data_IF_597095758945
#
_entry.id   IF_597095758945
#
_cell.length_a   1.000
_cell.length_b   1.000
_cell.length_c   1.000
_cell.angle_alpha   90.00
_cell.angle_beta   90.00
_cell.angle_gamma   90.00
#
_symmetry.space_group_name_H-M   'P 1'
#
loop_
_entity.id
_entity.type
_entity.pdbx_description
1 polymer ?
#
# COMPACT_ATOMS: atom_id res chain seq x y z
N UNK A 1 26.65 -56.14 16.84
CA UNK A 1 25.72 -54.90 17.15
C UNK A 1 26.02 -54.24 16.37
N UNK A 2 25.51 -53.02 16.14
CA UNK A 2 25.68 -52.23 14.49
C UNK A 2 24.93 -52.42 13.24
N UNK A 3 23.76 -52.25 13.06
CA UNK A 3 23.07 -52.07 11.56
C UNK A 3 21.97 -51.68 12.09
N UNK A 4 21.73 -50.86 13.00
CA UNK A 4 19.89 -50.40 13.22
C UNK A 4 20.46 -48.20 13.33
N UNK A 5 21.61 -47.78 12.71
CA UNK A 5 21.27 -46.50 12.98
C UNK A 5 21.54 -45.72 11.46
N UNK A 6 22.04 -46.68 10.54
CA UNK A 6 22.19 -46.25 9.16
C UNK A 6 20.64 -45.67 8.30
N UNK A 7 19.69 -46.72 8.38
CA UNK A 7 18.60 -45.96 7.96
C UNK A 7 17.12 -45.25 8.62
N UNK A 8 17.65 -44.70 9.83
CA UNK A 8 16.88 -43.81 10.35
C UNK A 8 17.88 -43.01 10.14
N UNK A 9 19.45 -42.36 9.85
CA UNK A 9 19.83 -41.29 9.60
C UNK A 9 19.42 -40.85 8.02
N UNK A 10 19.19 -41.98 7.24
CA UNK A 10 19.00 -41.88 5.93
C UNK A 10 17.57 -41.34 5.71
N UNK A 11 17.09 -41.82 6.36
CA UNK A 11 15.10 -41.17 6.99
C UNK A 11 15.02 -39.85 7.40
N UNK A 12 15.72 -39.31 8.29
CA UNK A 12 15.74 -38.31 8.84
C UNK A 12 16.68 -37.03 7.71
N UNK A 13 18.07 -37.54 7.24
CA UNK A 13 18.45 -36.24 6.00
C UNK A 13 17.14 -36.33 5.13
N UNK A 14 16.56 -37.46 4.70
CA UNK A 14 15.12 -36.96 3.85
C UNK A 14 14.06 -36.06 4.22
N UNK A 15 14.10 -36.22 5.19
CA UNK A 15 12.57 -35.29 5.63
C UNK A 15 13.24 -34.19 6.11
N UNK A 16 14.50 -33.96 6.39
CA UNK A 16 15.17 -32.34 6.25
C UNK A 16 15.21 -31.61 5.01
N UNK A 17 15.23 -32.34 4.34
CA UNK A 17 15.64 -31.86 2.76
C UNK A 17 14.58 -31.55 2.09
N UNK A 18 13.74 -32.19 2.27
CA UNK A 18 11.56 -32.04 1.61
C UNK A 18 11.33 -30.37 2.31
N UNK A 19 11.66 -30.11 3.95
CA UNK A 19 11.43 -29.03 4.84
C UNK A 19 12.11 -27.77 4.16
N UNK A 20 13.43 -28.00 3.50
CA UNK A 20 14.45 -27.07 3.10
C UNK A 20 13.48 -26.64 1.21
N UNK A 21 13.32 -27.22 0.75
CA UNK A 21 12.42 -27.61 0.04
C UNK A 21 11.01 -26.44 0.04
N UNK A 22 10.30 -26.63 0.61
CA UNK A 22 9.38 -26.40 1.02
C UNK A 22 9.18 -24.66 1.73
N UNK A 23 10.39 -24.37 1.99
CA UNK A 23 10.76 -23.11 2.42
C UNK A 23 11.13 -21.81 1.69
N UNK A 24 11.41 -22.58 0.23
CA UNK A 24 11.22 -21.76 -1.21
C UNK A 24 10.30 -21.19 -1.22
N UNK A 25 9.12 -21.24 -1.61
CA UNK A 25 7.64 -21.40 -1.95
C UNK A 25 7.05 -20.19 -1.34
N UNK A 26 8.05 -19.85 -0.08
CA UNK A 26 7.43 -18.46 0.99
C UNK A 26 7.76 -17.03 0.31
N UNK A 27 8.61 -17.19 -0.85
CA UNK A 27 8.97 -15.66 -1.53
C UNK A 27 8.07 -15.49 -2.54
N UNK A 28 6.76 -15.42 -1.73
CA UNK A 28 5.78 -14.38 -3.14
C UNK A 28 5.56 -13.14 -2.87
N UNK A 29 6.16 -12.67 -3.94
CA UNK A 29 5.89 -10.71 -3.78
C UNK A 29 5.26 -10.71 -4.77
N UNK A 30 3.94 -10.86 -4.38
CA UNK A 30 2.26 -10.64 -5.11
C UNK A 30 1.87 -8.98 -4.54
N UNK A 31 3.20 -8.45 -4.52
CA UNK A 31 2.67 -6.73 -3.96
C UNK A 31 2.59 -6.42 -5.35
N UNK A 32 3.52 -6.47 -5.96
CA UNK A 32 3.14 -6.01 -7.46
C UNK A 32 1.97 -6.18 -8.71
N UNK A 33 1.72 -7.15 -8.18
CA UNK A 33 1.00 -7.52 -9.37
C UNK A 33 -0.62 -7.69 -9.29
N UNK A 34 -1.23 -6.89 -7.53
CA UNK A 34 -2.31 -6.56 -7.60
C UNK A 34 -2.61 -5.02 -7.41
N UNK A 35 -1.68 -4.27 -7.31
CA UNK A 35 -1.17 -3.22 -7.22
C UNK A 35 0.04 -2.61 -8.34
N UNK A 36 -0.30 -2.36 -9.37
CA UNK A 36 1.04 -1.78 -10.23
C UNK A 36 1.42 -0.44 -9.16
N UNK A 37 3.06 -0.72 -8.63
CA UNK A 37 3.79 0.26 -8.36
C UNK A 37 4.17 0.46 -9.61
N UNK A 38 3.09 0.46 -10.93
CA UNK A 38 3.77 1.15 -11.94
C UNK A 38 4.59 2.10 -11.59
N UNK A 39 6.10 2.18 -11.88
CA UNK A 39 6.75 2.86 -11.97
C UNK A 39 6.56 4.31 -11.95
N UNK A 40 5.39 5.04 -11.13
CA UNK A 40 4.89 6.26 -11.43
C UNK A 40 5.92 6.94 -11.70
N UNK A 41 6.14 7.84 -13.21
CA UNK A 41 7.62 8.81 -13.29
C UNK A 41 7.31 9.92 -12.63
N UNK A 42 7.26 10.31 -11.91
CA UNK A 42 6.80 11.02 -11.07
C UNK A 42 7.53 12.75 -11.62
N UNK A 43 8.77 12.82 -12.41
CA UNK A 43 9.15 13.66 -13.49
C UNK A 43 8.40 14.02 -14.33
N UNK A 44 7.22 13.40 -14.33
CA UNK A 44 6.13 13.52 -15.25
C UNK A 44 4.41 14.17 -15.17
N UNK A 45 4.84 13.66 -13.72
CA UNK A 45 3.72 14.42 -12.89
C UNK A 45 3.86 15.81 -12.07
N UNK A 46 2.63 16.64 -11.89
CA UNK A 46 2.83 17.86 -11.30
C UNK A 46 2.03 17.27 -10.21
N UNK A 47 2.97 16.96 -8.50
CA UNK A 47 2.22 16.65 -7.55
C UNK A 47 2.71 17.82 -6.82
N UNK A 48 2.24 18.66 -6.58
CA UNK A 48 1.99 19.69 -5.49
C UNK A 48 0.79 19.85 -4.73
N UNK A 49 1.20 20.33 -3.10
CA UNK A 49 0.22 19.71 -2.41
C UNK A 49 -0.90 20.39 -2.85
N UNK A 50 -0.97 21.44 -3.71
CA UNK A 50 -2.09 22.40 -4.18
C UNK A 50 -2.86 21.01 -5.25
N UNK A 51 -2.57 20.26 -5.68
CA UNK A 51 -2.78 18.93 -6.87
C UNK A 51 -3.27 18.38 -5.64
N UNK A 52 -2.78 18.02 -4.85
CA UNK A 52 -3.22 17.32 -3.37
C UNK A 52 -4.32 17.84 -3.30
N UNK A 53 -4.56 19.21 -2.36
CA UNK A 53 -5.51 19.48 -2.18
C UNK A 53 -7.09 19.25 -2.78
N UNK A 54 -6.67 19.32 -3.93
CA UNK A 54 -7.98 19.19 -4.94
C UNK A 54 -8.56 17.65 -5.13
N UNK A 55 -7.65 17.24 -5.11
CA UNK A 55 -8.07 15.78 -5.44
C UNK A 55 -9.05 15.10 -3.77
N UNK A 56 -8.45 15.80 -2.69
CA UNK A 56 -8.94 15.38 -1.30
C UNK A 56 -9.99 16.13 -1.56
N UNK A 57 -9.75 17.57 -1.81
CA UNK A 57 -11.72 17.98 -1.93
C UNK A 57 -12.28 17.31 -2.55
N UNK A 58 -12.45 16.82 -3.62
CA UNK A 58 -13.34 16.37 -4.46
C UNK A 58 -13.60 14.91 -4.26
N UNK A 59 -12.87 14.29 -3.80
CA UNK A 59 -12.88 12.72 -3.49
C UNK A 59 -12.97 12.23 -1.92
N UNK A 60 -12.40 12.79 -1.12
CA UNK A 60 -12.33 12.74 0.57
C UNK A 60 -12.92 12.99 1.46
N UNK A 61 -12.49 14.50 1.45
CA UNK A 61 -13.55 15.46 2.43
C UNK A 61 -14.40 16.20 1.92
N UNK A 62 -15.39 15.24 1.20
CA UNK A 62 -16.62 15.69 0.81
C UNK A 62 -17.63 15.40 2.54
N UNK A 63 -18.86 16.13 2.15
CA UNK A 63 -19.72 15.51 3.15
C UNK A 63 -20.04 14.43 3.38
N UNK A 64 -20.18 14.10 4.75
CA UNK A 64 -20.39 12.51 5.46
C UNK A 64 -19.40 11.77 5.11
N UNK A 65 -17.98 12.26 4.65
CA UNK A 65 -16.56 11.99 4.79
C UNK A 65 -15.72 12.40 5.65
N UNK A 66 -14.52 12.89 4.66
CA UNK A 66 -13.40 13.19 6.01
C UNK A 66 -13.03 14.76 5.95
N UNK A 67 -14.48 15.87 6.34
CA UNK A 67 -14.23 16.81 6.39
C UNK A 67 -14.59 17.11 7.57
N UNK A 68 -13.84 18.56 8.09
CA UNK A 68 -14.45 18.53 9.47
C UNK A 68 -15.81 18.54 10.35
N UNK A 69 -16.64 18.76 9.52
CA UNK A 69 -18.29 18.43 10.06
C UNK A 69 -18.20 17.33 10.31
N UNK A 70 -17.92 15.88 9.68
CA UNK A 70 -18.14 14.90 9.76
C UNK A 70 -17.42 13.90 10.24
N UNK A 71 -16.45 14.18 9.88
CA UNK A 71 -15.20 13.92 10.85
C UNK A 71 -14.94 11.90 10.23
N UNK A 72 -15.50 11.39 9.61
CA UNK A 72 -15.63 10.34 9.18
C UNK A 72 -14.65 9.57 9.61
N UNK A 73 -14.57 8.31 10.97
CA UNK A 73 -13.96 7.92 11.35
C UNK A 73 -12.81 8.57 12.11
N UNK A 74 -13.23 9.65 12.77
CA UNK A 74 -12.51 10.73 13.52
C UNK A 74 -11.14 11.10 12.44
N UNK A 75 -11.15 10.78 11.00
CA UNK A 75 -10.22 11.27 10.23
C UNK A 75 -10.63 12.82 9.64
N UNK A 76 -10.32 13.82 9.81
CA UNK A 76 -10.45 15.34 8.55
C UNK A 76 -8.85 15.49 7.66
N UNK A 77 -9.21 15.94 6.44
CA UNK A 77 -8.45 15.96 5.56
C UNK A 77 -8.25 17.41 4.86
N UNK A 78 -8.48 18.19 5.37
CA UNK A 78 -8.68 19.67 4.96
C UNK A 78 -7.77 20.64 4.65
N UNK A 79 -6.30 20.29 5.69
CA UNK A 79 -5.23 20.97 5.91
C UNK A 79 -4.44 20.15 5.85
N UNK A 80 -2.81 20.80 5.26
CA UNK A 80 -2.14 20.06 4.88
C UNK A 80 -1.64 19.30 5.96
N UNK A 81 -1.44 19.60 7.12
CA UNK A 81 -0.93 18.90 8.53
C UNK A 81 -1.74 17.31 8.39
N UNK A 82 -2.73 17.86 8.49
CA UNK A 82 -3.84 16.51 8.63
C UNK A 82 -3.77 15.57 7.24
N UNK A 83 -3.54 15.96 6.14
CA UNK A 83 -3.53 14.99 4.73
C UNK A 83 -2.02 14.21 4.99
N UNK A 84 -0.93 15.05 5.54
CA UNK A 84 0.10 14.86 5.88
C UNK A 84 0.43 13.62 6.73
N UNK A 85 -0.07 13.72 7.50
CA UNK A 85 -0.70 12.37 8.89
C UNK A 85 -1.52 11.42 8.40
N UNK A 86 -1.75 11.42 7.50
CA UNK A 86 -2.71 10.36 6.71
C UNK A 86 -2.07 9.60 5.87
N UNK A 87 -1.18 10.40 4.68
CA UNK A 87 -0.56 9.90 3.82
C UNK A 87 -0.40 7.95 3.80
N UNK A 88 0.12 7.77 4.97
CA UNK A 88 0.41 6.30 4.72
C UNK A 88 -0.84 5.59 4.77
N UNK A 89 -2.02 5.84 5.72
CA UNK A 89 -3.47 5.68 5.52
C UNK A 89 -4.02 5.50 4.43
N UNK A 90 -3.95 6.87 3.54
CA UNK A 90 -4.38 7.15 2.01
C UNK A 90 -3.85 6.46 1.55
N UNK A 91 -2.52 6.29 1.22
CA UNK A 91 -1.94 4.63 0.66
C UNK A 91 -2.76 3.43 0.42
N UNK A 92 -2.74 2.96 1.68
CA UNK A 92 -3.21 1.83 2.20
C UNK A 92 -4.67 1.94 1.68
N UNK A 93 -5.82 2.87 2.32
CA UNK A 93 -6.92 2.22 2.00
C UNK A 93 -7.54 3.18 0.60
N UNK A 94 -6.81 3.98 -0.50
CA UNK A 94 -7.58 4.10 -1.58
C UNK A 94 -6.83 3.45 -2.74
N UNK A 95 -5.33 3.27 -2.21
CA UNK A 95 -4.35 2.81 -3.50
C UNK A 95 -4.37 1.64 -3.56
N UNK A 96 -4.03 0.83 -2.31
CA UNK A 96 -3.85 -0.47 -1.84
C UNK A 96 -5.40 -1.18 -1.68
N UNK A 97 -6.21 -1.38 -0.77
CA UNK A 97 -7.48 -1.53 -0.59
C UNK A 97 -8.46 -1.21 -1.27
N UNK A 98 -8.50 -0.08 -1.75
CA UNK A 98 -9.60 0.42 -2.41
C UNK A 98 -10.81 0.55 -2.15
N UNK A 99 -11.20 0.68 -0.83
CA UNK A 99 -12.15 0.66 -0.30
C UNK A 99 -12.44 2.29 0.17
N UNK A 100 -11.80 3.11 -0.07
CA UNK A 100 -12.05 4.63 -0.18
C UNK A 100 -11.68 5.50 -1.52
N UNK A 101 -12.59 6.16 -1.87
CA UNK A 101 -13.50 7.05 -1.49
C UNK A 101 -14.71 5.41 -2.07
N UNK A 102 -15.72 5.85 -0.67
CA UNK A 102 -17.00 4.36 -1.50
C UNK A 102 -17.67 5.00 -2.48
N UNK A 103 -18.12 3.89 -3.38
CA UNK A 103 -18.62 3.31 -5.14
C UNK A 103 -17.82 4.24 -5.81
N UNK A 104 -16.85 4.93 -6.02
CA UNK A 104 -15.97 4.69 -7.09
C UNK A 104 -14.30 5.39 -6.40
N UNK A 105 -13.51 4.06 -6.90
CA UNK A 105 -12.25 4.39 -6.57
C UNK A 105 -11.88 5.12 -7.29
N UNK A 106 -10.34 6.25 -7.02
CA UNK A 106 -9.68 7.30 -7.54
C UNK A 106 -9.27 6.79 -9.02
N UNK A 107 -9.13 7.41 -10.12
CA UNK A 107 -8.56 6.87 -11.25
C UNK A 107 -6.89 7.12 -11.41
N UNK A 108 -6.50 6.69 -12.17
CA UNK A 108 -5.00 6.23 -12.36
C UNK A 108 -3.78 8.11 -12.43
N UNK A 109 -4.85 9.01 -13.00
CA UNK A 109 -4.15 10.11 -12.67
C UNK A 109 -3.98 10.52 -11.67
N UNK A 110 -5.35 10.48 -10.65
CA UNK A 110 -5.71 10.81 -9.20
C UNK A 110 -4.74 9.79 -8.61
N UNK A 111 -4.32 8.82 -8.76
CA UNK A 111 -3.33 7.93 -8.40
C UNK A 111 -2.16 8.36 -7.71
N UNK A 112 -1.83 8.70 -9.44
CA UNK A 112 -0.38 9.20 -9.61
C UNK A 112 -0.03 10.42 -8.84
N UNK A 113 -0.57 11.28 -9.20
CA UNK A 113 -0.72 12.44 -8.08
C UNK A 113 -0.15 12.46 -6.59
N UNK A 114 -1.37 11.58 -6.22
CA UNK A 114 -0.96 11.14 -4.60
C UNK A 114 0.60 10.60 -4.33
N UNK A 115 0.30 9.31 -5.21
CA UNK A 115 1.69 8.87 -5.18
C UNK A 115 3.07 9.30 -5.32
N UNK A 116 2.82 10.38 -6.14
CA UNK A 116 4.39 10.96 -6.44
C UNK A 116 4.65 11.93 -5.69
N UNK A 117 3.68 12.65 -4.46
CA UNK A 117 3.45 13.57 -3.64
C UNK A 117 3.93 12.57 -2.36
N UNK A 118 3.42 11.31 -1.90
CA UNK A 118 3.55 10.68 -0.87
C UNK A 118 4.83 10.10 -1.09
N UNK A 119 5.14 9.55 -1.88
CA UNK A 119 6.92 9.29 -2.46
C UNK A 119 7.95 10.69 -2.11
N UNK A 120 7.14 11.27 -2.55
CA UNK A 120 8.49 13.18 -2.30
C UNK A 120 8.42 13.23 -0.62
N UNK A 121 8.22 12.70 -0.11
CA UNK A 121 8.14 12.84 1.44
C UNK A 121 6.92 14.27 1.42
N UNK A 122 5.78 14.28 1.09
CA UNK A 122 4.72 15.47 1.10
C UNK A 122 5.15 16.37 1.68
N UNK A 123 5.91 17.05 0.38
CA UNK A 123 6.03 18.66 0.74
C UNK A 123 4.71 19.49 0.44
N UNK A 124 5.33 20.65 0.93
CA UNK A 124 4.20 21.59 1.14
C UNK A 124 4.34 22.72 -0.11
N UNK A 125 3.97 22.66 -1.19
CA UNK A 125 4.41 23.40 -2.38
C UNK A 125 3.22 23.75 -3.47
#
# INVERSE_FOLDING_TARGET
MHSFYGSKLLKALGVLAIIIVLASGCYYDKAELIYPGSTTDCSKVTATYTAVKTILAGKCNTAGCHNATSAAGSVVLETYDQAKAQAARIKQRAFVDKTMPPGAPLTAPEIAVLTCWINSNTPNN
#
